data_IF_617713579474
#
_entry.id   IF_617713579474
#
_cell.length_a   1.000
_cell.length_b   1.000
_cell.length_c   1.000
_cell.angle_alpha   90.00
_cell.angle_beta   90.00
_cell.angle_gamma   90.00
#
_symmetry.space_group_name_H-M   'P 1'
#
loop_
_entity.id
_entity.type
_entity.pdbx_description
1 polymer ?
#
# COMPACT_ATOMS: atom_id res chain seq x y z
N UNK A 1 -33.06 26.75 9.80
CA UNK A 1 -32.79 25.59 9.56
C UNK A 1 -31.39 25.51 10.64
N UNK A 2 -31.21 25.56 11.93
CA UNK A 2 -29.88 26.23 12.39
C UNK A 2 -28.87 24.69 12.51
N UNK A 3 -27.91 24.76 11.94
CA UNK A 3 -27.48 23.66 11.85
C UNK A 3 -26.59 24.01 13.09
N UNK A 4 -27.07 22.44 13.88
CA UNK A 4 -26.57 22.65 15.24
C UNK A 4 -25.01 22.82 15.77
N UNK A 5 -24.31 23.82 15.77
CA UNK A 5 -22.62 23.78 15.59
C UNK A 5 -22.57 22.47 17.21
N UNK A 6 -23.22 21.72 17.55
CA UNK A 6 -22.29 20.67 18.26
C UNK A 6 -22.56 19.36 17.52
N UNK A 7 -23.60 19.24 16.20
CA UNK A 7 -23.09 17.96 15.63
C UNK A 7 -22.15 18.10 14.35
N UNK A 8 -21.78 19.51 14.04
CA UNK A 8 -20.77 19.83 13.22
C UNK A 8 -19.18 19.33 14.29
N UNK A 9 -19.26 19.52 15.47
CA UNK A 9 -17.66 19.76 16.58
C UNK A 9 -17.84 17.80 16.74
N UNK A 10 -19.30 17.66 16.72
CA UNK A 10 -19.47 15.98 16.68
C UNK A 10 -18.50 15.20 15.78
N UNK A 11 -19.07 15.49 14.22
CA UNK A 11 -18.24 15.18 13.30
C UNK A 11 -16.74 15.62 13.02
N UNK A 12 -16.25 16.70 13.56
CA UNK A 12 -14.65 16.99 13.49
C UNK A 12 -14.24 16.28 14.37
N UNK A 13 -15.03 15.75 15.84
CA UNK A 13 -14.04 15.53 16.97
C UNK A 13 -14.19 13.82 15.88
N UNK A 14 -15.12 13.00 15.67
CA UNK A 14 -15.03 12.15 15.21
C UNK A 14 -13.84 11.62 14.41
N UNK A 15 -14.09 12.74 13.15
CA UNK A 15 -12.72 12.75 12.19
C UNK A 15 -11.73 12.83 12.64
N UNK A 16 -11.01 13.95 13.75
CA UNK A 16 -9.84 13.73 14.40
C UNK A 16 -9.52 12.66 15.17
N UNK A 17 -10.85 11.81 16.00
CA UNK A 17 -10.48 10.41 16.66
C UNK A 17 -10.32 9.23 16.11
N UNK A 18 -10.47 9.22 14.69
CA UNK A 18 -10.22 8.73 13.46
C UNK A 18 -8.90 8.84 12.97
N UNK A 19 -8.20 10.47 12.49
CA UNK A 19 -7.38 10.71 11.95
C UNK A 19 -5.72 10.13 12.41
N UNK A 20 -5.09 9.47 11.78
CA UNK A 20 -4.04 8.87 12.58
C UNK A 20 -4.24 7.62 13.69
N UNK A 21 -5.49 6.29 13.11
CA UNK A 21 -5.77 5.39 13.07
C UNK A 21 -4.33 5.01 11.80
N UNK A 22 -3.17 4.53 12.85
CA UNK A 22 -2.49 3.92 12.08
C UNK A 22 -2.26 3.35 10.92
N UNK A 23 -1.34 3.62 10.00
CA UNK A 23 -1.41 3.17 9.07
C UNK A 23 -1.72 1.08 9.12
N UNK A 24 -3.10 0.75 8.82
CA UNK A 24 -2.86 -0.60 8.71
C UNK A 24 -1.14 -1.13 8.34
N UNK A 25 -0.16 -2.02 9.24
CA UNK A 25 0.43 -2.48 8.18
C UNK A 25 0.21 -3.44 7.81
N UNK A 26 0.27 -3.86 6.10
CA UNK A 26 -0.26 -4.38 5.66
C UNK A 26 1.08 -5.10 4.55
N UNK A 27 0.64 -6.40 5.23
CA UNK A 27 1.73 -7.33 4.38
C UNK A 27 1.08 -7.74 3.14
N UNK A 28 0.07 -7.10 2.66
CA UNK A 28 -0.37 -7.34 1.08
C UNK A 28 -0.44 -5.82 0.90
N UNK A 29 -0.01 -6.21 -0.76
CA UNK A 29 0.21 -4.74 -1.60
C UNK A 29 -0.90 -4.21 -3.10
N UNK A 30 -0.57 -3.18 -2.89
CA UNK A 30 -1.80 -3.30 -4.53
C UNK A 30 -0.51 -2.45 -5.72
N UNK A 31 -0.50 -4.01 -6.70
CA UNK A 31 0.41 -3.28 -7.84
C UNK A 31 -0.52 -2.10 -8.80
N UNK A 32 0.76 -0.60 -8.82
CA UNK A 32 0.74 0.61 -9.36
C UNK A 32 0.68 0.56 -10.20
N UNK A 33 2.08 -0.29 -11.11
CA UNK A 33 2.21 0.12 -12.46
C UNK A 33 3.41 -1.14 -12.31
N UNK A 34 3.30 -1.69 -13.94
CA UNK A 34 4.60 -2.29 -14.28
C UNK A 34 5.18 -2.22 -15.80
N UNK A 35 6.69 -2.68 -15.04
CA UNK A 35 7.04 -1.81 -16.46
C UNK A 35 8.65 -2.79 -16.63
N UNK A 36 9.03 -3.05 -18.27
CA UNK A 36 10.74 -3.43 -17.89
C UNK A 36 10.59 -4.33 -16.62
N UNK A 37 9.73 -5.53 -16.57
CA UNK A 37 10.30 -6.42 -15.17
C UNK A 37 10.21 -5.65 -14.06
N UNK A 38 9.62 -4.67 -13.94
CA UNK A 38 9.46 -4.09 -11.95
C UNK A 38 8.19 -3.04 -11.87
N UNK A 39 7.80 -3.86 -10.69
CA UNK A 39 6.22 -3.61 -10.42
C UNK A 39 7.08 -2.50 -9.07
N UNK A 40 5.45 -1.45 -9.66
CA UNK A 40 5.76 -0.68 -8.06
C UNK A 40 4.83 -0.93 -7.26
N UNK A 41 4.65 -1.58 -5.81
CA UNK A 41 4.03 -1.34 -5.10
C UNK A 41 3.54 -0.89 -3.90
N UNK A 42 1.98 -0.47 -4.00
CA UNK A 42 1.63 0.23 -2.63
C UNK A 42 1.38 -0.93 -1.47
N UNK A 43 2.04 -0.48 -0.13
CA UNK A 43 1.57 -1.41 0.53
C UNK A 43 3.26 -1.89 1.32
N UNK A 44 2.74 -3.39 1.71
CA UNK A 44 3.93 -4.25 2.07
C UNK A 44 5.01 -3.53 2.69
N UNK A 45 4.03 -3.05 4.20
CA UNK A 45 4.59 -1.86 5.57
C UNK A 45 5.92 -2.42 5.73
N UNK A 46 6.19 -3.72 5.93
CA UNK A 46 6.94 -5.07 6.98
C UNK A 46 7.85 -5.40 5.63
N UNK A 47 8.12 -5.47 4.66
CA UNK A 47 8.67 -6.17 3.81
C UNK A 47 10.00 -5.54 3.57
N UNK A 48 11.32 -6.41 3.62
CA UNK A 48 12.42 -6.37 3.99
C UNK A 48 12.87 -6.15 2.51
N UNK A 49 13.84 -5.58 2.63
CA UNK A 49 15.11 -5.13 1.10
C UNK A 49 15.58 -6.89 0.62
N UNK A 50 15.31 -7.57 -0.69
CA UNK A 50 15.99 -8.95 -0.74
C UNK A 50 14.89 -10.07 -0.35
N UNK A 51 13.52 -9.24 -0.01
CA UNK A 51 12.42 -10.57 0.37
C UNK A 51 11.80 -11.02 -0.89
N UNK A 52 11.30 -12.29 -1.17
CA UNK A 52 10.94 -12.49 -1.72
C UNK A 52 9.25 -11.82 -1.69
N UNK A 53 8.42 -11.58 -3.08
CA UNK A 53 6.93 -10.98 -2.88
C UNK A 53 6.44 -11.97 -4.14
N UNK A 54 5.21 -12.47 -3.76
CA UNK A 54 4.44 -13.01 -4.78
C UNK A 54 3.44 -12.41 -5.22
N UNK A 55 3.17 -12.62 -6.14
CA UNK A 55 1.95 -12.09 -7.32
C UNK A 55 1.17 -12.88 -7.73
N UNK A 56 0.05 -12.36 -7.54
CA UNK A 56 -1.25 -13.39 -8.30
C UNK A 56 -0.92 -14.42 -9.46
N UNK A 57 -1.04 -15.57 -9.61
CA UNK A 57 -0.88 -16.38 -10.74
C UNK A 57 0.61 -17.14 -9.99
N UNK A 58 1.16 -17.27 -9.03
CA UNK A 58 2.57 -17.80 -8.38
C UNK A 58 3.62 -17.23 -9.18
N UNK A 59 3.61 -15.62 -9.89
CA UNK A 59 4.97 -15.38 -10.18
C UNK A 59 5.43 -14.86 -8.76
N UNK A 60 6.69 -14.61 -9.11
CA UNK A 60 7.53 -14.75 -7.69
C UNK A 60 8.61 -12.91 -8.04
N UNK A 61 8.63 -12.22 -7.35
CA UNK A 61 9.80 -11.23 -7.09
C UNK A 61 10.17 -11.11 -5.97
N UNK A 62 11.18 -10.22 -5.96
CA UNK A 62 11.81 -9.61 -4.87
C UNK A 62 12.36 -7.94 -4.54
N UNK A 63 11.74 -7.65 -3.12
CA UNK A 63 11.67 -6.34 -3.03
C UNK A 63 13.44 -5.88 -3.23
N UNK A 64 13.32 -4.78 -3.88
CA UNK A 64 14.57 -4.13 -4.05
C UNK A 64 14.66 -2.37 -3.67
N UNK A 65 13.64 -2.03 -4.14
CA UNK A 65 13.84 -0.48 -3.70
C UNK A 65 12.26 -0.22 -2.25
N UNK A 66 12.54 0.15 -0.92
CA UNK A 66 12.20 0.56 -0.42
C UNK A 66 11.75 2.04 0.13
N UNK A 67 10.51 2.85 -0.58
CA UNK A 67 10.25 3.71 -0.76
C UNK A 67 9.23 4.39 0.20
N UNK A 68 8.86 5.58 0.68
CA UNK A 68 8.16 5.70 1.60
C UNK A 68 6.82 5.49 1.42
N UNK A 69 6.30 5.57 0.19
CA UNK A 69 5.09 5.34 -0.04
C UNK A 69 4.64 4.18 -1.66
N UNK A 70 5.56 3.33 -1.96
CA UNK A 70 5.90 2.62 -2.44
C UNK A 70 6.84 0.98 -2.22
N UNK A 71 7.03 0.31 -3.15
CA UNK A 71 8.08 -0.99 -3.44
C UNK A 71 8.42 -1.57 -4.55
N UNK A 72 9.53 -1.03 -5.01
CA UNK A 72 9.95 -1.32 -5.86
C UNK A 72 10.10 -3.30 -5.96
N UNK A 73 9.52 -4.36 -6.55
CA UNK A 73 9.43 -5.46 -7.12
C UNK A 73 10.03 -5.78 -8.23
N UNK A 74 11.49 -6.43 -8.19
CA UNK A 74 11.82 -7.23 -9.61
C UNK A 74 11.04 -7.95 -9.70
N UNK A 75 10.26 -8.73 -10.86
CA UNK A 75 9.55 -9.64 -11.51
C UNK A 75 10.48 -10.70 -11.68
N UNK A 76 10.44 -12.05 -11.48
CA UNK A 76 10.89 -13.11 -11.59
C UNK A 76 9.88 -13.83 -12.86
N UNK A 77 10.06 -13.72 -14.08
CA UNK A 77 9.16 -14.25 -14.85
C UNK A 77 8.84 -13.19 -16.22
N UNK A 78 7.62 -13.28 -16.89
CA UNK A 78 6.81 -12.55 -17.19
C UNK A 78 6.22 -11.87 -16.73
N UNK A 79 6.62 -10.11 -17.14
CA UNK A 79 5.30 -8.97 -16.12
C UNK A 79 4.34 -8.89 -16.77
N UNK A 80 3.64 -9.43 -18.20
CA UNK A 80 2.60 -9.03 -19.25
C UNK A 80 1.25 -9.90 -18.31
N UNK A 81 1.79 -10.68 -17.61
CA UNK A 81 0.84 -11.45 -17.14
C UNK A 81 0.15 -10.81 -15.51
N UNK A 82 0.85 -9.86 -14.83
CA UNK A 82 0.24 -9.01 -13.78
C UNK A 82 -0.55 -8.09 -14.06
#
# INVERSE_FOLDING_TARGET
MDIRAAEISAILKDQIKNFGKEAEVSEVGQVLSVGDGIARVYGLDNVQAGEMVEFPGGIRGMALNLEADNVGVVIFGADRDL
#
